data_IF_977933796164
#
_entry.id   IF_977933796164
#
_cell.length_a   1.000
_cell.length_b   1.000
_cell.length_c   1.000
_cell.angle_alpha   90.00
_cell.angle_beta   90.00
_cell.angle_gamma   90.00
#
_symmetry.space_group_name_H-M   'P 1'
#
loop_
_entity.id
_entity.type
_entity.pdbx_description
1 polymer ?
#
# COMPACT_ATOMS: atom_id res chain seq x y z
N UNK A 1 -11.51 -22.28 -30.16
CA UNK A 1 -11.53 -21.43 -28.59
C UNK A 1 -11.81 -22.99 -28.24
N UNK A 2 -11.24 -23.91 -27.20
CA UNK A 2 -10.91 -24.69 -27.04
C UNK A 2 -12.23 -24.35 -25.12
N UNK A 3 -13.03 -25.36 -25.02
CA UNK A 3 -13.94 -25.01 -24.11
C UNK A 3 -13.28 -24.60 -22.76
N UNK A 4 -12.43 -25.19 -22.22
CA UNK A 4 -10.84 -25.10 -21.52
C UNK A 4 -10.75 -23.57 -21.35
N UNK A 5 -10.38 -22.93 -22.53
CA UNK A 5 -9.86 -21.83 -22.16
C UNK A 5 -10.81 -20.83 -22.03
N UNK A 6 -12.06 -20.83 -22.26
CA UNK A 6 -13.21 -20.18 -22.21
C UNK A 6 -13.53 -19.99 -20.46
N UNK A 7 -13.71 -21.29 -19.88
CA UNK A 7 -13.29 -21.83 -18.64
C UNK A 7 -12.29 -20.84 -17.45
N UNK A 8 -11.18 -20.90 -18.11
CA UNK A 8 -9.92 -19.82 -17.99
C UNK A 8 -10.08 -18.36 -17.75
N UNK A 9 -10.74 -17.97 -18.61
CA UNK A 9 -10.81 -16.78 -18.97
C UNK A 9 -12.12 -15.96 -17.85
N UNK A 10 -13.37 -17.02 -18.03
CA UNK A 10 -13.95 -16.32 -17.15
C UNK A 10 -13.85 -16.53 -15.83
N UNK A 11 -12.90 -17.56 -15.45
CA UNK A 11 -12.57 -18.15 -13.94
C UNK A 11 -11.34 -16.59 -13.49
N UNK A 12 -10.58 -16.07 -14.25
CA UNK A 12 -9.66 -14.80 -14.07
C UNK A 12 -10.24 -13.61 -14.17
N UNK A 13 -11.73 -13.71 -14.89
CA UNK A 13 -12.63 -12.16 -14.54
C UNK A 13 -12.71 -12.17 -13.38
N UNK A 14 -13.49 -13.37 -13.32
CA UNK A 14 -13.74 -13.66 -11.70
C UNK A 14 -13.38 -13.39 -10.46
N UNK A 15 -11.71 -13.85 -10.92
CA UNK A 15 -10.74 -13.29 -9.62
C UNK A 15 -10.42 -11.67 -9.57
N UNK A 16 -10.66 -11.77 -10.72
CA UNK A 16 -9.82 -9.73 -10.73
C UNK A 16 -11.10 -9.30 -9.89
N UNK A 17 -12.37 -9.29 -10.15
CA UNK A 17 -13.41 -8.78 -9.45
C UNK A 17 -13.69 -9.17 -8.25
N UNK A 18 -13.14 -10.44 -7.78
CA UNK A 18 -13.05 -10.64 -5.96
C UNK A 18 -11.94 -10.39 -5.66
N UNK A 19 -10.98 -9.87 -6.03
CA UNK A 19 -9.50 -9.44 -5.11
C UNK A 19 -9.79 -8.27 -4.40
N UNK A 20 -10.68 -7.50 -4.31
CA UNK A 20 -10.87 -6.69 -3.06
C UNK A 20 -12.48 -7.04 -2.61
N UNK A 21 -12.11 -7.68 -1.62
CA UNK A 21 -13.65 -7.97 -1.19
C UNK A 21 -13.60 -8.19 0.42
N UNK A 22 -14.39 -7.26 0.95
CA UNK A 22 -14.93 -6.92 2.44
C UNK A 22 -14.83 -8.07 3.22
N UNK A 23 -15.77 -9.33 2.46
CA UNK A 23 -16.31 -10.62 3.47
C UNK A 23 -15.41 -11.05 3.40
N UNK A 24 -14.48 -11.43 2.35
CA UNK A 24 -13.38 -12.36 2.70
C UNK A 24 -12.09 -11.77 3.72
N UNK A 25 -12.01 -10.58 3.55
CA UNK A 25 -10.88 -10.24 4.73
C UNK A 25 -11.22 -10.26 6.01
N UNK A 26 -13.09 -10.08 6.12
CA UNK A 26 -13.62 -10.42 7.75
C UNK A 26 -13.14 -11.83 7.67
N UNK A 27 -13.64 -12.63 6.89
CA UNK A 27 -13.40 -14.20 7.06
C UNK A 27 -12.17 -15.02 7.75
N UNK A 28 -10.96 -13.88 7.01
CA UNK A 28 -9.53 -13.91 6.89
C UNK A 28 -9.60 -13.80 8.86
N UNK A 29 -9.54 -12.20 9.03
CA UNK A 29 -9.60 -12.17 10.54
C UNK A 29 -10.49 -12.76 11.31
N UNK A 30 -11.56 -13.34 11.22
CA UNK A 30 -11.84 -14.25 12.09
C UNK A 30 -11.17 -15.47 12.20
N UNK A 31 -9.80 -15.84 11.45
CA UNK A 31 -9.59 -17.03 11.97
C UNK A 31 -8.33 -17.42 12.72
N UNK A 32 -8.12 -15.57 13.41
CA UNK A 32 -7.56 -15.69 14.45
C UNK A 32 -8.53 -16.10 15.78
N UNK A 33 -9.46 -15.72 15.92
CA UNK A 33 -10.37 -16.32 17.08
C UNK A 33 -10.61 -17.98 16.90
N UNK A 34 -10.83 -18.65 15.58
CA UNK A 34 -10.71 -19.40 15.47
C UNK A 34 -9.19 -20.56 15.77
N UNK A 35 -8.23 -19.96 15.47
CA UNK A 35 -6.83 -20.44 15.71
C UNK A 35 -6.69 -20.21 17.58
N UNK A 36 -7.32 -19.55 18.22
CA UNK A 36 -7.13 -19.27 19.75
C UNK A 36 -8.01 -20.32 20.02
N UNK A 37 -8.66 -20.37 19.76
CA UNK A 37 -10.10 -21.80 19.96
C UNK A 37 -9.28 -23.13 20.18
N UNK A 38 -8.22 -23.16 18.68
CA UNK A 38 -7.85 -24.55 18.96
C UNK A 38 -6.73 -25.04 19.48
N UNK A 39 -6.23 -23.40 20.18
CA UNK A 39 -4.23 -24.15 20.86
C UNK A 39 -5.46 -23.52 22.54
N UNK A 40 -6.31 -23.29 22.41
CA UNK A 40 -6.88 -23.15 23.86
C UNK A 40 -7.50 -24.73 24.38
N UNK A 41 -7.84 -25.14 23.56
CA UNK A 41 -8.41 -26.57 23.58
C UNK A 41 -7.14 -27.70 23.89
N UNK A 42 -6.16 -27.34 23.00
CA UNK A 42 -5.36 -28.17 22.89
C UNK A 42 -4.16 -28.08 24.27
N UNK A 43 -4.61 -26.87 24.81
CA UNK A 43 -4.01 -26.39 26.39
C UNK A 43 -4.60 -26.90 28.07
N UNK A 44 -5.85 -27.09 27.41
CA UNK A 44 -7.03 -28.15 28.03
C UNK A 44 -8.20 -27.10 28.97
N UNK A 45 -8.12 -25.77 28.07
CA UNK A 45 -8.81 -24.88 28.72
C UNK A 45 -10.38 -25.30 28.99
N UNK A 46 -11.64 -25.23 29.46
CA UNK A 46 -12.44 -25.48 29.23
C UNK A 46 -13.79 -24.74 28.00
N UNK A 47 -14.87 -25.17 27.45
CA UNK A 47 -15.20 -24.35 26.43
C UNK A 47 -15.82 -22.53 26.64
N UNK A 48 -16.09 -22.80 28.03
CA UNK A 48 -16.64 -21.21 28.48
C UNK A 48 -15.56 -20.31 28.77
N UNK A 49 -14.20 -21.09 29.03
CA UNK A 49 -13.05 -20.14 29.14
C UNK A 49 -12.84 -19.74 27.73
N UNK A 50 -13.01 -20.62 26.85
CA UNK A 50 -12.30 -20.46 25.23
C UNK A 50 -13.10 -19.22 25.02
N UNK A 51 -14.51 -19.07 25.20
CA UNK A 51 -15.18 -18.53 24.53
C UNK A 51 -15.04 -16.72 24.99
N UNK A 52 -14.94 -16.70 26.68
CA UNK A 52 -14.47 -15.73 26.96
C UNK A 52 -13.06 -15.30 26.79
N UNK A 53 -12.12 -16.03 26.96
CA UNK A 53 -10.77 -15.83 26.18
C UNK A 53 -10.52 -15.12 24.89
N UNK A 54 -11.50 -15.47 23.93
CA UNK A 54 -11.21 -14.83 22.60
C UNK A 54 -12.05 -13.89 22.42
N UNK A 55 -13.16 -13.55 22.87
CA UNK A 55 -13.73 -12.80 23.73
C UNK A 55 -12.94 -11.37 23.72
N UNK A 56 -11.95 -11.64 24.93
CA UNK A 56 -11.13 -10.65 25.44
C UNK A 56 -9.92 -10.45 24.75
N UNK A 57 -9.74 -11.53 23.73
CA UNK A 57 -8.37 -11.61 23.31
C UNK A 57 -8.26 -10.42 21.74
N UNK A 58 -9.34 -10.67 20.63
CA UNK A 58 -9.87 -10.45 19.33
C UNK A 58 -11.12 -9.50 19.53
N UNK A 59 -10.56 -8.37 18.49
CA UNK A 59 -12.07 -7.17 18.24
C UNK A 59 -11.69 -7.38 17.01
N UNK A 60 -12.85 -7.19 15.94
CA UNK A 60 -12.84 -7.35 14.72
C UNK A 60 -13.76 -6.14 14.35
N UNK A 61 -12.74 -4.97 13.76
CA UNK A 61 -13.33 -3.99 13.46
C UNK A 61 -13.34 -3.19 12.01
N UNK A 62 -14.59 -2.79 11.24
CA UNK A 62 -14.41 -2.30 9.91
C UNK A 62 -14.88 -0.88 10.06
N UNK A 63 -13.80 -0.17 9.30
CA UNK A 63 -13.90 1.28 9.34
C UNK A 63 -14.68 1.64 7.83
N UNK A 64 -16.02 2.27 8.12
CA UNK A 64 -16.86 2.89 6.92
C UNK A 64 -17.28 4.33 7.06
N UNK A 65 -16.44 5.40 7.81
CA UNK A 65 -17.09 6.12 7.62
C UNK A 65 -18.42 6.74 6.95
N UNK A 66 -18.81 6.33 5.97
CA UNK A 66 -20.20 6.58 5.12
C UNK A 66 -21.11 5.71 4.97
N UNK A 67 -21.13 4.80 5.93
CA UNK A 67 -21.99 3.63 6.13
C UNK A 67 -23.28 4.12 6.55
N UNK A 68 -23.43 5.22 7.52
CA UNK A 68 -24.48 6.37 7.61
C UNK A 68 -25.16 6.68 6.42
N UNK A 69 -24.71 6.79 5.37
CA UNK A 69 -25.20 8.01 4.69
C UNK A 69 -25.34 6.89 3.69
N UNK A 70 -24.69 5.23 3.45
CA UNK A 70 -25.52 4.12 2.67
C UNK A 70 -26.37 3.82 3.36
N UNK A 71 -26.82 4.00 4.46
CA UNK A 71 -27.98 3.66 5.09
C UNK A 71 -29.11 4.00 4.95
N UNK A 72 -28.79 5.54 4.37
CA UNK A 72 -30.22 6.67 3.98
C UNK A 72 -30.35 6.59 2.81
N UNK A 73 -29.35 6.04 1.75
CA UNK A 73 -29.53 5.96 0.28
C UNK A 73 -30.74 5.77 -0.49
N UNK A 74 -31.50 5.99 -1.59
CA UNK A 74 -32.73 5.49 -2.25
C UNK A 74 -32.31 3.72 -2.06
N UNK A 75 -33.77 3.17 -1.93
CA UNK A 75 -34.11 1.73 -2.65
C UNK A 75 -33.29 1.14 -3.68
N UNK A 76 -32.58 0.29 -3.80
CA UNK A 76 -31.94 0.03 -4.93
C UNK A 76 -30.72 0.53 -5.72
N UNK A 77 -30.58 1.56 -5.16
CA UNK A 77 -29.22 2.70 -5.12
C UNK A 77 -27.95 1.64 -5.20
N UNK A 78 -26.67 1.79 -5.98
CA UNK A 78 -25.45 0.76 -5.26
C UNK A 78 -25.19 1.06 -4.12
N UNK A 79 -25.34 2.42 -3.61
CA UNK A 79 -24.72 2.57 -2.17
C UNK A 79 -26.11 1.73 -0.89
N UNK A 80 -27.13 1.93 -1.07
CA UNK A 80 -27.80 1.03 -0.49
C UNK A 80 -27.72 -0.50 -0.47
N UNK A 81 -27.24 -0.71 -1.23
CA UNK A 81 -27.04 -2.48 -1.45
C UNK A 81 -25.98 -2.48 -0.70
N UNK A 82 -24.49 -2.02 -1.02
CA UNK A 82 -23.52 -1.75 -0.13
C UNK A 82 -23.69 -1.95 1.46
N UNK A 83 -24.52 -1.22 1.60
CA UNK A 83 -24.95 -0.87 3.13
C UNK A 83 -25.86 -2.44 3.85
N UNK A 84 -26.85 -2.84 2.50
CA UNK A 84 -27.70 -4.41 3.56
C UNK A 84 -26.07 -4.83 3.38
N UNK A 85 -25.28 -5.45 2.07
CA UNK A 85 -24.14 -6.21 2.27
C UNK A 85 -23.48 -6.27 3.63
N UNK A 86 -22.95 -4.83 3.84
CA UNK A 86 -22.61 -4.87 5.05
C UNK A 86 -23.65 -5.35 6.48
N UNK A 87 -24.66 -4.95 6.46
CA UNK A 87 -25.76 -5.67 7.47
C UNK A 87 -25.98 -6.93 7.31
N UNK A 88 -25.49 -7.48 6.50
CA UNK A 88 -25.47 -9.20 6.36
C UNK A 88 -24.40 -9.98 7.08
N UNK A 89 -22.65 -9.04 6.68
CA UNK A 89 -21.99 -9.35 7.33
C UNK A 89 -21.32 -9.26 8.58
N UNK A 90 -22.27 -8.23 9.33
CA UNK A 90 -22.15 -8.12 10.48
C UNK A 90 -23.44 -9.15 11.33
N UNK A 91 -24.40 -9.68 10.71
CA UNK A 91 -25.20 -10.33 11.21
C UNK A 91 -24.48 -12.40 10.86
N UNK A 92 -23.60 -12.77 10.07
CA UNK A 92 -23.20 -13.84 9.82
C UNK A 92 -22.09 -13.81 10.68
N UNK A 93 -20.95 -12.42 10.89
CA UNK A 93 -19.72 -12.52 11.78
C UNK A 93 -20.48 -11.75 12.94
N UNK A 94 -21.24 -11.94 14.20
CA UNK A 94 -21.47 -11.88 15.23
C UNK A 94 -20.43 -10.61 16.14
N UNK A 95 -19.01 -11.29 15.93
CA UNK A 95 -17.93 -10.82 16.41
C UNK A 95 -17.52 -9.14 16.02
N UNK A 96 -17.99 -8.81 14.76
CA UNK A 96 -17.96 -7.81 13.87
C UNK A 96 -18.28 -6.49 14.21
N UNK A 97 -17.80 -5.69 14.58
CA UNK A 97 -18.21 -4.26 14.38
C UNK A 97 -17.86 -3.06 13.10
N UNK A 98 -18.57 -2.33 12.97
CA UNK A 98 -18.48 -1.35 11.96
C UNK A 98 -18.46 -0.18 12.21
N UNK A 99 -17.70 1.00 12.57
CA UNK A 99 -17.84 1.92 12.78
C UNK A 99 -17.53 3.14 11.43
N UNK A 100 -18.40 3.84 11.78
CA UNK A 100 -19.20 5.02 11.09
C UNK A 100 -19.17 6.42 11.61
N UNK A 101 -19.97 7.56 10.47
CA UNK A 101 -20.16 8.65 11.36
C UNK A 101 -21.96 8.93 10.69
N UNK A 102 -22.32 9.52 11.57
CA UNK A 102 -23.77 9.95 11.77
C UNK A 102 -23.82 11.36 11.33
N UNK A 103 -24.20 11.99 10.46
CA UNK A 103 -24.75 13.45 10.18
C UNK A 103 -26.09 13.74 10.08
N UNK A 104 -26.00 14.41 11.16
CA UNK A 104 -27.74 14.78 11.51
C UNK A 104 -27.96 16.43 10.80
N UNK A 105 -28.88 16.19 9.72
CA UNK A 105 -29.24 17.51 8.74
C UNK A 105 -30.49 18.64 9.46
N UNK A 106 -30.41 18.44 10.53
CA UNK A 106 -31.41 19.70 11.52
C UNK A 106 -30.44 20.84 11.29
N UNK A 107 -30.96 22.32 10.91
CA UNK A 107 -30.42 23.59 11.11
C UNK A 107 -28.83 23.58 11.13
N UNK A 108 -28.25 22.79 11.70
CA UNK A 108 -26.88 23.07 12.44
C UNK A 108 -26.80 21.15 12.17
N UNK A 109 -25.14 21.02 11.40
CA UNK A 109 -24.95 19.71 11.14
C UNK A 109 -24.36 19.71 12.43
N UNK A 110 -25.05 18.30 12.88
CA UNK A 110 -24.09 17.86 14.26
C UNK A 110 -23.59 16.05 13.67
N UNK A 111 -22.45 16.12 14.02
CA UNK A 111 -21.63 15.10 13.95
C UNK A 111 -21.78 13.48 14.55
N UNK A 112 -21.61 12.67 15.22
CA UNK A 112 -21.30 11.61 15.61
C UNK A 112 -20.69 10.33 14.60
N UNK A 113 -19.37 9.85 15.80
CA UNK A 113 -19.07 8.53 15.67
C UNK A 113 -19.81 7.50 16.45
N UNK A 114 -19.88 6.53 15.65
CA UNK A 114 -21.17 5.32 15.99
C UNK A 114 -20.45 3.97 15.78
N UNK A 115 -20.85 3.55 16.74
CA UNK A 115 -20.51 2.04 16.70
C UNK A 115 -21.25 1.07 16.18
N UNK A 116 -21.66 0.28 15.39
CA UNK A 116 -23.01 -0.75 15.42
C UNK A 116 -22.32 -2.31 15.23
N UNK A 117 -22.65 -3.23 16.00
CA UNK A 117 -22.42 -4.56 16.22
C UNK A 117 -24.27 -5.65 15.84
N UNK A 118 -23.83 -6.73 16.23
CA UNK A 118 -24.66 -7.69 16.74
C UNK A 118 -25.18 -7.95 17.51
N UNK A 119 -26.34 -7.54 18.01
CA UNK A 119 -26.89 -8.21 19.17
C UNK A 119 -27.24 -9.94 19.27
N UNK A 120 -26.70 -10.26 20.27
CA UNK A 120 -26.51 -11.72 20.35
C UNK A 120 -27.80 -12.63 20.27
N UNK A 121 -28.38 -12.35 20.99
CA UNK A 121 -29.49 -12.57 21.85
C UNK A 121 -30.59 -12.09 20.80
N UNK A 122 -30.60 -11.09 19.97
CA UNK A 122 -31.62 -11.61 19.06
C UNK A 122 -31.69 -11.27 17.70
N UNK A 123 -30.34 -11.31 17.30
CA UNK A 123 -29.73 -11.09 16.15
C UNK A 123 -29.90 -10.08 15.20
N UNK A 124 -30.19 -9.15 16.10
CA UNK A 124 -30.06 -7.98 15.12
C UNK A 124 -29.38 -6.99 15.09
N UNK A 125 -29.20 -5.96 14.35
CA UNK A 125 -28.30 -4.84 14.67
C UNK A 125 -28.50 -3.84 15.82
N UNK A 126 -27.25 -3.29 16.29
CA UNK A 126 -27.66 -2.68 17.45
C UNK A 126 -26.74 -1.66 17.70
N UNK A 127 -26.93 -0.22 17.72
CA UNK A 127 -25.96 0.57 18.27
C UNK A 127 -24.73 0.55 19.48
N UNK A 128 -23.70 0.28 19.46
CA UNK A 128 -23.38 -0.23 20.34
C UNK A 128 -22.81 0.81 21.57
N UNK A 129 -22.37 1.78 20.52
CA UNK A 129 -21.72 3.20 21.12
C UNK A 129 -22.22 4.28 19.95
N UNK A 130 -22.56 5.28 20.97
CA UNK A 130 -22.06 6.66 20.34
C UNK A 130 -21.64 7.88 20.97
N UNK A 131 -20.81 8.61 20.35
CA UNK A 131 -20.06 9.68 20.45
C UNK A 131 -20.00 10.79 19.81
N UNK A 132 -20.88 12.06 20.17
CA UNK A 132 -20.93 13.70 19.60
C UNK A 132 -19.36 13.83 19.53
N UNK A 133 -19.49 14.49 18.09
CA UNK A 133 -18.04 15.35 17.61
C UNK A 133 -18.57 16.60 17.73
N UNK A 134 -17.12 17.34 17.72
CA UNK A 134 -17.79 18.52 18.18
C UNK A 134 -17.58 19.20 16.23
N UNK A 135 -17.22 18.56 15.44
CA UNK A 135 -17.69 18.87 14.04
C UNK A 135 -17.41 17.59 13.35
N UNK A 136 -16.97 17.73 11.81
CA UNK A 136 -16.92 16.49 10.92
C UNK A 136 -15.61 16.20 10.48
N UNK A 137 -15.58 14.68 11.32
CA UNK A 137 -14.38 14.09 10.97
C UNK A 137 -13.98 13.82 9.32
N UNK A 138 -14.91 13.76 8.63
CA UNK A 138 -14.43 13.61 7.09
C UNK A 138 -13.99 14.58 6.83
N UNK A 139 -12.52 14.85 6.31
CA UNK A 139 -11.91 15.78 6.00
C UNK A 139 -11.74 15.93 4.55
N UNK A 140 -12.04 14.66 3.78
CA UNK A 140 -11.85 14.38 2.93
C UNK A 140 -10.50 13.86 1.92
N UNK A 141 -9.92 13.40 3.01
CA UNK A 141 -8.41 12.70 2.68
C UNK A 141 -8.99 10.82 2.74
N UNK A 142 -9.84 10.56 2.69
CA UNK A 142 -10.35 9.23 2.40
C UNK A 142 -9.69 8.17 3.46
N UNK A 143 -8.74 7.26 3.44
CA UNK A 143 -8.15 6.11 3.95
C UNK A 143 -7.79 6.52 4.99
N UNK A 144 -6.89 7.76 5.21
CA UNK A 144 -6.31 7.65 6.32
C UNK A 144 -6.87 7.96 7.37
N UNK A 145 -8.03 9.16 7.17
CA UNK A 145 -8.83 9.74 8.28
C UNK A 145 -9.88 8.49 8.31
N UNK A 146 -10.25 7.91 7.69
CA UNK A 146 -11.31 6.69 7.95
C UNK A 146 -10.34 5.42 9.28
N UNK A 147 -9.57 5.15 9.10
CA UNK A 147 -8.55 4.20 9.81
C UNK A 147 -8.48 5.01 10.67
N UNK A 148 -7.84 6.32 10.79
CA UNK A 148 -8.13 6.81 12.23
C UNK A 148 -8.87 6.85 13.34
N UNK A 149 -10.17 7.33 12.71
CA UNK A 149 -11.13 7.10 12.87
C UNK A 149 -12.01 6.10 13.74
N UNK A 150 -11.24 4.82 13.11
CA UNK A 150 -11.73 3.39 13.57
C UNK A 150 -10.75 3.23 14.98
N UNK A 151 -9.93 3.90 15.40
CA UNK A 151 -8.88 3.82 16.41
C UNK A 151 -9.53 3.55 17.46
N UNK A 152 -10.44 4.52 17.87
CA UNK A 152 -11.33 5.76 19.37
C UNK A 152 -11.80 3.98 19.61
N UNK A 153 -12.57 3.11 18.82
CA UNK A 153 -13.38 2.05 18.89
C UNK A 153 -12.74 1.22 19.59
N UNK A 154 -11.50 0.72 19.02
CA UNK A 154 -10.46 -0.53 19.54
C UNK A 154 -10.10 -0.64 21.48
N UNK A 155 -10.56 -1.79 21.76
CA UNK A 155 -9.70 -2.33 22.82
C UNK A 155 -8.49 -2.66 23.27
N UNK A 156 -8.13 -3.45 22.15
CA UNK A 156 -6.77 -3.89 22.35
C UNK A 156 -5.72 -3.42 22.59
N UNK A 157 -4.64 -3.93 22.89
CA UNK A 157 -3.02 -3.01 23.07
C UNK A 157 -2.58 -3.22 22.07
N UNK A 158 -2.66 -4.47 21.08
CA UNK A 158 -2.52 -3.99 19.59
C UNK A 158 -3.51 -3.60 18.53
N UNK A 159 -3.25 -2.98 17.43
CA UNK A 159 -4.14 -3.10 16.04
C UNK A 159 -3.03 -3.47 15.14
N UNK A 160 -3.99 -4.55 14.20
CA UNK A 160 -3.12 -4.81 13.28
C UNK A 160 -4.54 -3.74 11.97
N UNK A 161 -4.18 -3.11 11.05
CA UNK A 161 -4.86 -2.45 9.70
C UNK A 161 -4.69 -3.85 8.87
N UNK A 162 -5.92 -3.80 7.94
CA UNK A 162 -5.97 -4.73 6.64
C UNK A 162 -6.48 -4.07 5.84
N UNK A 163 -6.16 -4.27 4.40
CA UNK A 163 -6.66 -3.66 3.22
C UNK A 163 -7.53 -4.60 2.89
N UNK A 164 -8.55 -4.03 2.04
CA UNK A 164 -10.04 -5.05 1.90
C UNK A 164 -9.57 -6.23 0.78
N UNK A 165 -7.96 -6.10 -0.15
CA UNK A 165 -7.61 -6.95 -0.87
C UNK A 165 -6.77 -8.16 -0.11
N UNK A 166 -6.74 -7.69 0.95
CA UNK A 166 -6.03 -9.10 1.92
C UNK A 166 -7.27 -10.23 2.78
N UNK A 167 -6.26 -11.27 2.73
CA UNK A 167 -7.00 -12.36 3.53
C UNK A 167 -6.27 -13.29 4.24
N UNK A 168 -6.29 -13.72 5.00
CA UNK A 168 -5.50 -14.68 6.56
C UNK A 168 -6.39 -15.78 6.19
N UNK A 169 -5.17 -16.83 6.56
CA UNK A 169 -5.13 -18.38 6.95
C UNK A 169 -4.99 -18.93 8.25
N UNK A 170 -5.57 -19.70 8.21
CA UNK A 170 -5.33 -20.39 9.44
C UNK A 170 -4.26 -20.80 10.35
N UNK A 171 -3.24 -21.37 9.64
CA UNK A 171 -1.84 -21.97 9.99
C UNK A 171 -1.04 -20.36 9.87
N UNK A 172 -1.56 -18.93 9.35
CA UNK A 172 -0.95 -18.17 9.92
C UNK A 172 -1.69 -17.70 10.73
N UNK A 173 -2.91 -17.42 11.40
CA UNK A 173 -3.72 -16.92 12.60
C UNK A 173 -3.05 -17.83 13.96
N UNK A 174 -2.17 -18.69 13.54
CA UNK A 174 -1.76 -20.02 14.99
C UNK A 174 -0.48 -19.21 15.27
N UNK A 175 0.06 -18.38 14.10
CA UNK A 175 1.56 -17.85 14.35
C UNK A 175 1.26 -16.47 15.24
N UNK A 176 0.36 -15.75 15.58
CA UNK A 176 -0.07 -14.76 15.86
C UNK A 176 -0.21 -14.21 17.30
N UNK A 177 0.20 -15.26 18.63
CA UNK A 177 0.64 -15.06 19.33
C UNK A 177 2.26 -15.15 19.61
N UNK A 178 3.25 -15.85 18.75
CA UNK A 178 4.67 -15.40 18.51
C UNK A 178 4.97 -14.11 18.25
N UNK A 179 4.19 -13.58 17.38
CA UNK A 179 3.93 -12.40 16.98
C UNK A 179 4.10 -11.23 17.80
N UNK A 180 3.05 -11.71 18.70
CA UNK A 180 2.84 -9.68 19.81
C UNK A 180 4.04 -10.45 20.68
N UNK A 181 4.92 -11.52 21.33
CA UNK A 181 5.92 -11.54 21.50
C UNK A 181 7.13 -10.63 21.46
N UNK A 182 6.97 -10.26 19.71
CA UNK A 182 7.95 -9.52 19.30
C UNK A 182 8.16 -8.28 19.73
N UNK A 183 7.19 -7.80 20.38
CA UNK A 183 6.97 -6.19 20.69
C UNK A 183 7.91 -6.31 22.01
N UNK A 184 8.77 -5.41 22.15
CA UNK A 184 9.31 -4.97 23.60
C UNK A 184 9.22 -3.36 23.52
N UNK A 185 9.63 -2.81 24.98
CA UNK A 185 9.49 -1.44 25.30
C UNK A 185 9.76 -0.63 24.20
N UNK A 186 10.21 -1.01 23.07
CA UNK A 186 10.59 0.63 22.16
C UNK A 186 10.36 -0.28 20.90
N UNK A 187 9.70 -1.36 20.38
CA UNK A 187 9.22 -2.48 19.56
C UNK A 187 7.49 -1.26 19.47
N UNK A 188 7.37 -0.64 18.61
CA UNK A 188 5.80 0.17 17.75
C UNK A 188 5.32 -0.11 16.77
N UNK A 189 5.65 -0.62 16.36
CA UNK A 189 5.48 -1.70 14.95
C UNK A 189 5.59 -2.68 14.32
N UNK A 190 5.28 -3.69 13.95
CA UNK A 190 5.20 -4.93 13.12
C UNK A 190 4.97 -5.06 12.00
N UNK A 191 6.03 -5.15 11.32
CA UNK A 191 5.32 -5.63 9.67
C UNK A 191 5.88 -7.06 9.20
N UNK A 192 5.19 -7.91 8.31
CA UNK A 192 4.92 -8.90 7.68
C UNK A 192 5.20 -9.27 6.24
N UNK A 193 5.44 -10.38 5.34
CA UNK A 193 5.09 -10.31 4.22
C UNK A 193 3.54 -10.39 3.56
N UNK A 194 3.35 -9.88 2.74
CA UNK A 194 2.13 -10.25 1.80
C UNK A 194 2.15 -10.90 0.97
N UNK A 195 1.62 -12.10 0.59
CA UNK A 195 1.83 -13.27 -0.37
C UNK A 195 0.59 -13.04 -1.46
N UNK A 196 1.14 -12.91 -2.84
CA UNK A 196 -0.37 -12.53 -3.88
C UNK A 196 -0.74 -14.10 -4.00
N UNK A 197 -1.67 -14.21 -4.02
CA UNK A 197 -3.43 -15.64 -3.76
C UNK A 197 -3.32 -15.54 -5.10
N UNK A 198 -3.37 -14.59 -6.20
CA UNK A 198 -4.30 -14.75 -7.40
C UNK A 198 -2.54 -15.34 -8.64
N UNK A 199 -1.41 -15.40 -7.81
CA UNK A 199 -0.39 -15.22 -8.53
C UNK A 199 -0.79 -16.43 -10.53
N UNK A 200 -1.32 -17.72 -9.93
CA UNK A 200 -1.19 -18.56 -11.05
C UNK A 200 -2.10 -18.32 -12.09
N UNK A 201 -3.03 -17.44 -11.65
CA UNK A 201 -4.18 -16.84 -12.57
C UNK A 201 -3.99 -16.57 -13.85
N UNK A 202 -2.42 -15.84 -14.41
CA UNK A 202 -1.85 -15.55 -15.63
C UNK A 202 -0.79 -14.87 -15.65
N UNK A 203 0.26 -14.52 -17.03
CA UNK A 203 1.47 -13.77 -16.54
C UNK A 203 1.59 -12.11 -15.99
N UNK A 204 -0.26 -11.46 -15.74
CA UNK A 204 -0.01 -10.20 -15.49
C UNK A 204 0.15 -10.42 -13.76
N UNK A 205 -0.66 -11.30 -13.41
CA UNK A 205 -0.74 -11.82 -11.78
C UNK A 205 1.01 -12.25 -11.45
N UNK A 206 1.51 -13.26 -11.70
CA UNK A 206 3.00 -13.52 -11.84
C UNK A 206 3.61 -12.26 -12.12
N UNK A 207 3.31 -11.33 -12.82
CA UNK A 207 4.09 -10.20 -12.52
C UNK A 207 4.32 -9.72 -11.48
N UNK A 208 2.88 -9.16 -10.98
CA UNK A 208 2.40 -8.22 -9.42
C UNK A 208 2.96 -9.01 -8.16
N UNK A 209 2.83 -10.55 -8.46
CA UNK A 209 3.74 -11.41 -7.66
C UNK A 209 4.64 -11.29 -7.55
N UNK A 210 5.50 -11.54 -8.61
CA UNK A 210 7.33 -10.96 -8.65
C UNK A 210 7.59 -9.39 -8.04
N UNK A 211 6.63 -8.48 -8.58
CA UNK A 211 6.89 -7.16 -8.14
C UNK A 211 6.87 -6.81 -6.59
N UNK A 212 5.48 -7.60 -5.52
CA UNK A 212 5.58 -7.69 -4.70
C UNK A 212 6.48 -8.39 -3.67
N UNK A 213 7.06 -9.62 -3.95
CA UNK A 213 7.93 -10.37 -3.52
C UNK A 213 9.46 -9.58 -4.13
N UNK A 214 10.02 -8.85 -4.65
CA UNK A 214 11.04 -7.79 -4.59
C UNK A 214 10.38 -6.97 -3.65
N UNK A 215 9.74 -6.32 -3.72
CA UNK A 215 9.16 -4.82 -2.69
C UNK A 215 9.81 -5.63 -1.31
N UNK A 216 9.61 -6.94 -0.87
CA UNK A 216 9.47 -7.08 0.32
C UNK A 216 10.71 -7.46 0.84
N UNK A 217 11.59 -8.07 -0.45
CA UNK A 217 12.87 -8.96 -0.29
C UNK A 217 14.02 -7.60 -0.78
N UNK A 218 13.79 -7.05 -1.35
CA UNK A 218 14.66 -6.56 -1.70
C UNK A 218 14.59 -5.02 -0.93
N UNK A 219 13.78 -4.41 -1.06
CA UNK A 219 12.97 -3.44 -0.06
C UNK A 219 13.65 -3.18 1.10
N UNK A 220 13.17 -4.25 1.91
CA UNK A 220 12.96 -4.60 3.07
C UNK A 220 14.51 -5.15 3.39
N UNK A 221 15.69 -5.39 2.59
CA UNK A 221 17.25 -5.63 2.72
C UNK A 221 17.91 -4.67 3.04
N UNK A 222 17.07 -3.32 2.07
CA UNK A 222 18.12 -2.12 2.05
C UNK A 222 17.40 -1.18 3.14
N UNK A 223 16.20 -1.43 3.92
CA UNK A 223 16.05 -0.51 4.93
C UNK A 223 16.11 -1.19 6.40
N UNK A 224 16.08 -2.54 6.53
CA UNK A 224 16.04 -3.22 7.90
C UNK A 224 17.60 -2.43 8.58
N UNK A 225 18.77 -2.95 8.27
CA UNK A 225 19.62 -2.23 8.85
C UNK A 225 19.58 -0.77 9.44
N UNK A 226 19.17 0.05 8.49
CA UNK A 226 18.92 1.27 9.68
C UNK A 226 17.26 1.53 9.74
N UNK A 227 16.69 0.53 10.04
CA UNK A 227 15.05 1.14 10.54
C UNK A 227 14.72 1.83 9.82
N UNK A 228 14.94 1.48 8.59
CA UNK A 228 13.73 2.09 7.39
C UNK A 228 12.81 1.47 6.55
N UNK A 229 12.30 1.81 6.68
CA UNK A 229 11.10 0.92 5.71
C UNK A 229 9.89 1.47 4.47
N UNK A 230 9.85 1.48 3.70
CA UNK A 230 9.19 2.43 2.96
C UNK A 230 7.49 2.52 2.94
N UNK A 231 7.38 0.97 3.05
CA UNK A 231 5.71 0.52 3.40
C UNK A 231 5.31 0.23 4.87
N UNK A 232 4.58 1.00 5.33
CA UNK A 232 3.97 -0.15 6.75
C UNK A 232 2.48 0.74 6.61
N UNK A 233 1.78 -0.14 7.23
CA UNK A 233 0.46 -0.11 7.70
C UNK A 233 -0.32 -1.40 7.48
N UNK A 234 0.12 -2.12 6.82
CA UNK A 234 -1.10 -2.97 5.81
C UNK A 234 0.24 -4.39 5.42
N UNK A 235 -0.01 -5.20 5.95
CA UNK A 235 -0.61 -5.83 6.95
C UNK A 235 -0.38 -5.81 8.65
N UNK A 236 0.39 -4.49 9.07
CA UNK A 236 1.57 -4.52 9.75
C UNK A 236 0.86 -4.40 11.48
N UNK A 237 1.44 -4.42 12.32
CA UNK A 237 0.37 -4.83 13.87
C UNK A 237 1.31 -3.52 14.71
N UNK A 238 0.36 -2.89 15.20
CA UNK A 238 1.21 -1.52 16.06
C UNK A 238 0.75 -1.33 17.55
N UNK A 239 1.38 -0.64 18.07
CA UNK A 239 1.00 -0.56 19.48
C UNK A 239 0.27 0.33 19.52
N UNK A 240 -0.61 0.19 20.09
CA UNK A 240 -2.18 0.87 20.52
C UNK A 240 -1.61 2.52 21.09
N UNK A 241 -1.15 2.26 22.24
CA UNK A 241 -0.80 3.21 22.68
C UNK A 241 -0.05 4.30 22.52
N UNK A 242 1.27 4.03 21.71
CA UNK A 242 1.82 4.42 20.72
C UNK A 242 0.85 5.37 19.53
N UNK A 243 0.07 4.85 19.11
CA UNK A 243 -0.44 5.57 17.68
C UNK A 243 -1.25 6.64 18.10
N UNK A 244 -1.76 5.88 19.49
CA UNK A 244 -2.57 6.91 19.79
C UNK A 244 -2.40 8.26 20.12
N UNK A 245 -0.84 8.27 20.75
CA UNK A 245 -0.58 9.50 21.54
C UNK A 245 0.07 9.83 20.54
N UNK A 246 0.67 9.28 19.07
CA UNK A 246 1.90 9.61 18.13
C UNK A 246 1.14 10.28 16.90
N UNK A 247 -0.31 10.00 16.47
CA UNK A 247 -0.91 10.94 15.19
C UNK A 247 -1.21 9.77 14.43
N UNK A 248 -1.82 8.27 15.34
CA UNK A 248 -2.54 7.69 14.55
C UNK A 248 -1.73 6.65 13.53
N UNK A 249 -2.40 5.57 12.63
CA UNK A 249 -1.97 4.45 12.12
C UNK A 249 -1.53 5.11 10.97
N UNK A 250 -2.29 6.52 10.53
CA UNK A 250 -2.02 6.76 9.06
C UNK A 250 -2.11 8.49 8.94
N UNK A 251 -1.35 9.29 8.49
CA UNK A 251 -1.40 10.17 8.08
C UNK A 251 -1.98 11.09 7.30
N UNK A 252 -3.70 11.44 7.96
CA UNK A 252 -4.03 12.55 7.10
C UNK A 252 -4.23 13.32 6.95
N UNK A 253 -3.77 13.58 5.42
CA UNK A 253 -2.92 15.36 4.58
C UNK A 253 -3.49 15.02 3.04
N UNK A 254 -3.62 16.51 2.54
CA UNK A 254 -4.44 15.95 1.05
C UNK A 254 -2.68 16.03 0.21
N UNK A 255 -1.76 16.29 0.76
CA UNK A 255 -0.63 16.33 -0.47
C UNK A 255 -0.19 14.82 -0.25
N UNK A 256 -0.33 13.58 1.09
CA UNK A 256 0.21 12.40 1.23
C UNK A 256 -0.86 11.36 1.37
N UNK A 257 -2.16 11.79 0.97
CA UNK A 257 -3.29 10.97 1.73
C UNK A 257 -2.86 9.01 0.56
N UNK A 258 -2.02 9.13 -0.59
CA UNK A 258 -1.85 7.79 -1.20
C UNK A 258 -0.75 7.18 -0.54
N UNK A 259 -0.02 8.36 0.29
CA UNK A 259 1.36 7.58 0.98
C UNK A 259 1.05 7.50 2.72
N UNK A 260 -0.07 7.65 3.27
CA UNK A 260 -0.76 7.35 4.51
C UNK A 260 0.31 6.51 5.35
N UNK A 261 0.45 5.40 4.76
CA UNK A 261 1.11 4.15 5.65
C UNK A 261 2.84 4.11 5.61
N UNK A 262 3.12 4.89 4.60
CA UNK A 262 4.63 5.26 4.29
C UNK A 262 4.72 6.31 5.58
N UNK A 263 3.91 7.32 5.67
CA UNK A 263 4.00 8.38 6.67
C UNK A 263 3.81 7.88 7.91
N UNK A 264 2.95 6.88 7.92
CA UNK A 264 2.74 6.36 9.48
C UNK A 264 4.13 5.79 9.69
N UNK A 265 4.79 4.78 9.56
CA UNK A 265 5.85 4.39 9.63
C UNK A 265 7.34 5.32 10.06
N UNK A 266 7.02 6.15 8.84
CA UNK A 266 8.18 7.25 9.39
C UNK A 266 7.99 7.94 10.55
N UNK A 267 6.29 8.65 11.19
CA UNK A 267 6.27 8.98 12.01
C UNK A 267 6.55 8.65 13.31
N UNK A 268 6.27 6.96 12.71
CA UNK A 268 6.78 6.02 14.44
C UNK A 268 8.49 6.30 14.66
N UNK A 269 9.14 5.71 13.78
CA UNK A 269 10.70 6.09 13.99
C UNK A 269 11.29 7.56 14.23
N UNK A 270 10.73 8.53 13.61
CA UNK A 270 11.17 10.37 14.24
C UNK A 270 10.57 10.07 15.44
N UNK A 271 9.47 10.02 16.17
CA UNK A 271 9.02 9.80 17.53
C UNK A 271 9.97 8.58 18.30
N UNK A 272 10.72 8.08 18.23
CA UNK A 272 11.59 6.71 18.53
C UNK A 272 10.96 5.57 18.78
N UNK A 273 10.19 5.32 18.03
CA UNK A 273 9.71 4.17 17.94
C UNK A 273 10.50 3.17 16.78
N UNK A 274 10.80 1.91 17.43
CA UNK A 274 11.60 1.12 16.86
C UNK A 274 10.09 -0.13 15.58
N UNK A 275 11.17 -0.01 14.23
CA UNK A 275 9.94 -0.30 13.19
C UNK A 275 10.87 -1.60 13.32
N UNK A 276 10.14 -3.42 13.21
CA UNK A 276 10.14 -4.48 12.92
C UNK A 276 9.77 -5.05 11.87
N UNK A 277 10.76 -6.03 11.23
CA UNK A 277 9.76 -6.84 10.34
C UNK A 277 10.22 -8.26 10.62
N UNK A 278 8.70 -9.41 10.55
CA UNK A 278 8.94 -10.56 10.42
C UNK A 278 8.95 -11.24 9.66
N UNK A 279 9.34 -12.63 9.26
CA UNK A 279 9.19 -13.18 8.26
C UNK A 279 8.46 -14.25 8.68
N UNK A 280 7.88 -14.61 9.42
CA UNK A 280 7.90 -16.08 9.97
C UNK A 280 6.00 -16.20 9.81
N UNK A 281 5.60 -15.27 9.48
CA UNK A 281 3.76 -14.93 9.40
C UNK A 281 3.68 -14.18 8.23
N UNK A 282 2.55 -14.18 7.52
CA UNK A 282 2.34 -13.59 6.14
C UNK A 282 0.99 -13.49 5.75
N UNK A 283 0.66 -12.48 5.16
CA UNK A 283 -0.83 -12.31 4.96
C UNK A 283 -0.95 -12.41 3.29
N UNK A 284 -2.13 -13.14 2.73
CA UNK A 284 -2.72 -13.45 1.74
C UNK A 284 -3.19 -11.95 1.19
N UNK A 285 -2.85 -11.37 -0.34
CA UNK A 285 -3.05 -10.45 -0.57
C UNK A 285 -3.41 -10.60 -2.15
N UNK A 286 -4.74 -9.84 -3.05
CA UNK A 286 -5.66 -9.75 -3.73
C UNK A 286 -4.78 -8.84 -4.93
N UNK A 287 -4.42 -9.10 -6.08
CA UNK A 287 -4.03 -8.20 -6.73
C UNK A 287 -4.94 -8.21 -8.35
N UNK A 288 -5.16 -7.13 -9.27
CA UNK A 288 -6.04 -6.96 -10.16
C UNK A 288 -4.91 -7.65 -11.62
N UNK A 289 -5.66 -8.49 -12.12
CA UNK A 289 -4.97 -9.11 -13.16
C UNK A 289 -5.14 -8.58 -14.91
N UNK A 290 -6.19 -7.62 -14.69
CA UNK A 290 -6.19 -6.43 -15.82
C UNK A 290 -4.80 -5.76 -16.17
N UNK A 291 -4.23 -5.50 -17.32
CA UNK A 291 -3.33 -4.85 -17.90
C UNK A 291 -3.26 -3.48 -17.27
N UNK A 292 -4.42 -2.66 -17.67
CA UNK A 292 -4.90 -1.59 -16.92
C UNK A 292 -4.43 -1.29 -15.87
N UNK A 293 -5.85 -2.42 -14.91
CA UNK A 293 -5.59 -1.95 -13.60
C UNK A 293 -4.44 -1.64 -12.87
N UNK A 294 -3.15 -2.85 -13.12
CA UNK A 294 -2.00 -2.75 -13.12
C UNK A 294 -1.68 -1.74 -13.20
N UNK A 295 -1.04 -0.87 -14.35
CA UNK A 295 -0.94 0.40 -15.55
C UNK A 295 -1.29 1.18 -13.91
N UNK A 296 -2.85 1.39 -14.00
CA UNK A 296 -3.23 2.50 -12.92
C UNK A 296 -3.19 2.56 -11.54
N UNK A 297 -2.77 1.13 -11.02
CA UNK A 297 -1.93 1.07 -9.83
C UNK A 297 -0.54 1.48 -10.09
N UNK A 298 0.20 1.22 -10.71
CA UNK A 298 1.76 1.57 -10.90
C UNK A 298 1.88 3.07 -11.33
N UNK A 299 0.84 3.62 -11.92
CA UNK A 299 0.32 5.20 -11.98
C UNK A 299 0.30 5.85 -10.41
N UNK A 300 -0.64 5.54 -9.77
CA UNK A 300 -1.01 6.17 -8.70
C UNK A 300 0.24 5.71 -7.25
N UNK A 301 1.05 4.76 -7.26
CA UNK A 301 2.25 4.29 -6.73
C UNK A 301 3.33 5.48 -7.25
N UNK A 302 3.90 5.91 -8.20
CA UNK A 302 5.00 6.54 -8.86
C UNK A 302 4.22 7.94 -8.51
N UNK A 303 2.70 8.30 -8.70
CA UNK A 303 2.31 9.84 -8.36
C UNK A 303 2.52 9.78 -7.20
N UNK A 304 1.89 8.94 -6.04
CA UNK A 304 2.71 9.38 -4.65
C UNK A 304 3.94 9.23 -4.43
N UNK A 305 4.75 8.25 -4.83
CA UNK A 305 6.31 8.72 -4.62
C UNK A 305 6.96 9.86 -5.33
N UNK A 306 6.24 10.66 -6.17
CA UNK A 306 6.50 12.15 -6.62
C UNK A 306 6.17 12.87 -5.54
N UNK A 307 5.07 12.81 -4.51
CA UNK A 307 4.56 13.69 -4.06
C UNK A 307 5.57 13.51 -2.65
N UNK A 308 5.63 12.38 -1.83
CA UNK A 308 6.57 12.21 -1.08
C UNK A 308 7.82 12.67 -1.21
N UNK A 309 8.58 12.64 -2.77
CA UNK A 309 9.90 13.22 -2.97
C UNK A 309 10.05 15.17 -2.72
N UNK A 310 9.41 15.92 -3.00
CA UNK A 310 8.71 16.91 -3.18
C UNK A 310 8.27 17.21 -1.57
N UNK A 311 7.77 16.25 -0.91
CA UNK A 311 7.21 17.21 0.81
C UNK A 311 7.90 17.92 1.54
N UNK A 312 8.04 18.70 2.49
CA UNK A 312 8.60 18.98 3.52
C UNK A 312 9.03 18.55 4.17
N UNK A 313 8.12 17.41 4.82
CA UNK A 313 8.42 16.42 5.75
C UNK A 313 8.93 15.59 5.62
N UNK A 314 9.81 14.85 4.20
CA UNK A 314 10.97 14.47 3.46
C UNK A 314 12.09 15.23 3.80
N UNK A 315 12.22 16.73 3.06
CA UNK A 315 13.04 17.43 3.68
C UNK A 315 13.31 17.75 5.28
N UNK A 316 12.26 17.91 5.80
CA UNK A 316 12.71 18.04 7.03
C UNK A 316 13.29 16.85 8.19
N UNK A 317 13.10 15.51 7.26
CA UNK A 317 13.98 14.45 8.02
C UNK A 317 14.87 14.85 8.48
N UNK A 318 16.03 15.02 7.85
CA UNK A 318 17.31 15.21 7.39
C UNK A 318 17.60 16.00 9.26
N UNK A 319 16.85 16.19 9.85
CA UNK A 319 17.32 16.88 11.31
C UNK A 319 17.24 16.02 12.45
N UNK A 320 16.50 14.73 11.99
CA UNK A 320 15.96 13.37 12.91
C UNK A 320 16.68 11.93 12.03
N UNK A 321 17.41 12.21 10.95
CA UNK A 321 18.09 10.86 10.32
C UNK A 321 19.24 11.29 9.60
N UNK A 322 20.23 10.60 10.00
CA UNK A 322 21.34 10.22 9.21
C UNK A 322 21.09 10.61 8.25
N UNK A 323 22.48 10.44 7.23
CA UNK A 323 22.76 10.60 5.88
C UNK A 323 22.35 9.58 5.56
N UNK A 324 22.99 7.95 5.91
CA UNK A 324 22.77 6.62 5.64
C UNK A 324 21.35 6.52 5.21
N UNK A 325 20.68 6.87 6.87
CA UNK A 325 19.08 6.67 6.84
C UNK A 325 18.02 7.32 5.66
N UNK A 326 18.69 8.54 5.62
CA UNK A 326 18.17 9.50 4.23
C UNK A 326 18.50 8.64 3.03
N UNK A 327 19.26 8.30 2.80
CA UNK A 327 20.14 7.20 1.70
C UNK A 327 18.90 6.39 1.51
N UNK A 328 19.18 5.33 2.38
CA UNK A 328 18.34 4.12 2.27
C UNK A 328 16.86 4.26 1.73
N UNK A 329 16.52 5.51 3.18
CA UNK A 329 14.91 6.01 2.36
C UNK A 329 14.58 6.33 1.40
N UNK A 330 15.71 6.86 0.22
CA UNK A 330 15.14 7.02 -1.35
C UNK A 330 15.83 6.40 -1.60
N UNK A 331 16.66 5.14 -1.62
CA UNK A 331 16.37 4.06 -2.67
C UNK A 331 15.47 3.37 -2.37
N UNK A 332 15.06 3.00 -1.09
CA UNK A 332 13.79 1.90 -1.08
C UNK A 332 12.64 2.93 -1.57
N UNK A 333 12.61 3.84 -1.36
CA UNK A 333 11.35 4.56 -2.22
C UNK A 333 11.16 5.20 -3.21
N UNK A 334 11.57 7.01 -3.24
CA UNK A 334 11.47 7.63 -4.28
C UNK A 334 12.42 7.75 -5.68
N UNK A 335 13.57 7.13 -4.88
CA UNK A 335 14.65 7.09 -5.69
C UNK A 335 14.43 6.09 -6.69
N UNK A 336 13.28 4.88 -6.14
CA UNK A 336 13.34 3.72 -7.54
C UNK A 336 12.59 4.43 -8.47
N UNK A 337 11.33 4.84 -8.25
CA UNK A 337 10.64 5.58 -9.09
C UNK A 337 11.40 6.86 -10.32
N UNK A 338 11.93 7.59 -9.29
CA UNK A 338 12.99 8.57 -10.39
C UNK A 338 13.75 7.57 -11.41
N UNK A 339 14.40 6.43 -10.60
CA UNK A 339 14.96 5.72 -11.82
C UNK A 339 13.85 5.08 -12.75
N UNK A 340 13.00 4.42 -12.60
CA UNK A 340 12.52 3.79 -13.83
C UNK A 340 11.76 5.25 -14.15
N UNK A 341 11.74 6.26 -14.14
CA UNK A 341 11.27 7.66 -14.99
C UNK A 341 12.39 7.73 -15.45
N UNK A 342 13.39 7.99 -15.67
CA UNK A 342 14.90 8.17 -15.64
C UNK A 342 15.14 7.28 -16.92
N UNK A 343 14.55 5.65 -16.91
CA UNK A 343 14.82 4.68 -17.99
C UNK A 343 13.81 4.78 -18.88
N UNK A 344 12.71 5.12 -18.61
CA UNK A 344 11.84 5.23 -19.49
C UNK A 344 11.73 6.54 -20.50
N UNK A 345 12.55 7.82 -19.78
CA UNK A 345 12.86 8.85 -21.13
C UNK A 345 14.04 8.18 -21.93
N UNK A 346 15.11 7.49 -21.07
CA UNK A 346 15.98 6.87 -22.26
C UNK A 346 15.68 5.79 -23.27
N UNK A 347 14.49 5.47 -23.13
CA UNK A 347 13.63 4.89 -24.29
C UNK A 347 13.34 5.11 -24.82
N UNK A 348 12.15 6.80 -24.94
CA UNK A 348 11.56 7.70 -25.91
C UNK A 348 13.26 8.51 -26.56
N UNK A 349 14.35 8.37 -25.96
CA UNK A 349 15.63 9.48 -26.05
C UNK A 349 15.95 8.23 -27.39
N UNK A 350 15.85 7.26 -27.28
CA UNK A 350 16.56 6.19 -27.86
C UNK A 350 15.62 6.01 -29.44
N UNK A 351 14.21 5.68 -28.84
CA UNK A 351 13.11 6.06 -30.06
C UNK A 351 13.28 6.85 -31.03
N UNK A 352 13.62 7.93 -30.21
CA UNK A 352 13.34 9.51 -30.96
C UNK A 352 14.55 9.74 -32.31
N UNK A 353 16.06 9.43 -30.86
CA UNK A 353 16.75 9.35 -32.15
C UNK A 353 17.11 8.32 -33.35
N UNK A 354 16.45 6.95 -32.98
CA UNK A 354 17.13 5.85 -33.88
C UNK A 354 15.79 6.48 -35.37
N UNK A 355 14.78 7.02 -34.65
CA UNK A 355 13.83 7.51 -36.15
C UNK A 355 14.36 8.46 -36.31
N UNK A 356 14.80 9.58 -35.93
CA UNK A 356 15.79 10.96 -36.83
C UNK A 356 16.56 10.54 -37.61
N UNK A 357 17.29 9.12 -37.21
CA UNK A 357 18.46 8.63 -37.67
C UNK A 357 17.74 8.02 -39.06
N UNK A 358 16.69 7.17 -38.74
CA UNK A 358 16.03 6.30 -39.99
C UNK A 358 15.26 7.85 -41.21
N UNK A 359 14.62 8.56 -40.52
CA UNK A 359 14.24 9.38 -41.69
C UNK A 359 15.37 10.32 -42.45
N UNK A 360 16.33 10.55 -41.54
CA UNK A 360 17.46 11.36 -42.13
C UNK A 360 18.54 10.40 -43.08
N UNK A 361 18.19 9.32 -43.51
CA UNK A 361 19.08 7.99 -44.52
C UNK A 361 20.02 7.62 -43.27
N UNK A 362 20.64 7.71 -42.35
CA UNK A 362 21.56 7.72 -41.89
C UNK A 362 22.05 6.19 -41.02
N UNK A 363 20.84 5.23 -41.01
CA UNK A 363 20.54 3.87 -40.82
C UNK A 363 21.69 2.95 -41.96
N UNK A 364 21.04 3.61 -43.09
CA UNK A 364 21.40 3.10 -44.30
C UNK A 364 23.46 3.38 -44.14
N UNK A 365 23.21 4.34 -43.97
CA UNK A 365 24.50 4.16 -44.43
C UNK A 365 25.56 3.48 -42.79
N UNK A 366 25.01 3.70 -41.89
CA UNK A 366 25.47 2.41 -40.74
C UNK A 366 25.97 1.18 -41.30
N UNK A 367 25.26 0.67 -41.66
CA UNK A 367 24.80 -1.29 -42.30
C UNK A 367 25.58 -1.00 -43.11
N UNK A 368 25.91 -0.06 -44.41
CA UNK A 368 26.76 0.15 -45.94
C UNK A 368 28.13 -0.23 -44.84
N UNK A 369 28.43 0.58 -43.83
CA UNK A 369 29.53 0.74 -43.73
C UNK A 369 29.82 -0.56 -42.49
N UNK A 370 29.27 -1.03 -42.14
CA UNK A 370 29.41 -2.21 -41.43
C UNK A 370 30.07 -3.67 -42.55
N UNK A 371 28.72 -3.28 -43.42
CA UNK A 371 29.07 -4.43 -44.70
C UNK A 371 30.51 -3.98 -45.33
N UNK A 372 30.35 -2.90 -45.77
CA UNK A 372 31.99 -2.48 -46.09
C UNK A 372 33.52 -2.65 -45.69
N UNK A 373 33.07 -2.68 -44.04
CA UNK A 373 34.26 -2.59 -43.34
C UNK A 373 34.75 -4.16 -43.09
N UNK A 374 33.75 -5.39 -43.53
CA UNK A 374 33.94 -6.69 -43.49
C UNK A 374 34.56 -7.20 -44.75
N UNK A 375 34.26 -6.04 -45.87
CA UNK A 375 35.14 -7.12 -47.13
C UNK A 375 36.38 -5.83 -47.40
N UNK A 376 36.76 -4.99 -46.80
CA UNK A 376 37.97 -4.24 -46.80
C UNK A 376 38.58 -3.92 -45.68
N UNK A 377 39.99 -4.45 -45.39
CA UNK A 377 40.72 -3.97 -44.27
C UNK A 377 41.00 -2.68 -44.47
N UNK A 378 40.55 -1.69 -45.13
CA UNK A 378 41.51 -0.41 -44.85
C UNK A 378 40.89 0.72 -44.31
N UNK A 379 41.53 1.15 -43.34
CA UNK A 379 41.03 1.96 -42.57
C UNK A 379 40.31 3.41 -43.09
N UNK A 380 38.85 3.22 -43.09
CA UNK A 380 38.93 4.88 -43.21
C UNK A 380 38.48 5.06 -41.95
N UNK A 381 39.25 6.19 -41.01
CA UNK A 381 39.11 7.46 -40.42
C UNK A 381 37.77 8.13 -40.16
N UNK A 382 37.15 7.48 -39.47
CA UNK A 382 35.65 8.36 -39.32
C UNK A 382 36.07 9.53 -39.43
N UNK A 383 35.37 10.33 -39.79
CA UNK A 383 35.32 11.81 -39.84
C UNK A 383 35.26 12.10 -38.46
N UNK A 384 36.15 12.82 -37.89
CA UNK A 384 36.13 13.68 -36.64
C UNK A 384 34.40 14.04 -36.43
N UNK A 385 33.79 14.71 -37.30
CA UNK A 385 32.59 15.18 -37.42
C UNK A 385 31.54 14.34 -36.35
N UNK A 386 31.55 12.82 -36.95
CA UNK A 386 30.25 12.17 -36.80
C UNK A 386 30.43 11.54 -35.34
N UNK A 387 32.19 11.43 -35.03
CA UNK A 387 32.04 10.92 -33.54
C UNK A 387 31.83 12.63 -32.67
N UNK A 388 32.06 13.24 -33.23
CA UNK A 388 31.41 14.51 -31.73
C UNK A 388 30.22 14.56 -32.01
N UNK A 389 29.67 14.30 -32.56
CA UNK A 389 27.75 14.31 -32.74
C UNK A 389 27.42 13.20 -31.53
N UNK A 390 27.81 12.43 -31.65
CA UNK A 390 27.43 11.21 -30.64
C UNK A 390 27.88 11.41 -29.31
N UNK A 391 28.94 11.73 -29.42
CA UNK A 391 29.47 12.27 -28.41
C UNK A 391 29.13 13.52 -27.24
N UNK A 392 28.47 14.37 -27.95
CA UNK A 392 27.85 15.70 -27.52
C UNK A 392 26.30 15.06 -26.88
N UNK A 393 25.42 14.22 -27.67
CA UNK A 393 24.61 13.82 -26.94
C UNK A 393 24.79 12.82 -25.52
N UNK A 394 25.78 12.11 -25.68
CA UNK A 394 26.29 11.59 -24.55
C UNK A 394 26.45 12.28 -23.39
N UNK A 395 27.09 13.65 -23.93
CA UNK A 395 27.51 14.25 -23.06
C UNK A 395 26.45 15.35 -22.09
N UNK A 396 25.57 15.63 -23.04
CA UNK A 396 24.40 16.02 -22.89
C UNK A 396 23.28 15.63 -21.88
N UNK A 397 23.03 14.09 -22.13
CA UNK A 397 22.42 13.35 -21.53
C UNK A 397 23.27 13.31 -19.94
N UNK A 398 24.72 12.83 -20.16
CA UNK A 398 25.45 12.93 -18.86
C UNK A 398 24.98 14.29 -17.86
N UNK A 399 25.06 15.41 -18.80
CA UNK A 399 25.21 16.73 -17.94
C UNK A 399 23.78 16.84 -17.83
N UNK A 400 22.42 16.74 -18.25
CA UNK A 400 21.53 16.79 -17.75
C UNK A 400 21.51 15.86 -16.22
N UNK A 401 21.39 14.75 -16.36
CA UNK A 401 22.03 13.69 -15.34
C UNK A 401 22.42 14.38 -13.95
N UNK A 402 23.38 14.98 -13.80
CA UNK A 402 24.34 15.79 -12.99
C UNK A 402 23.51 16.87 -12.56
N UNK A 403 23.27 17.72 -13.32
CA UNK A 403 22.85 18.80 -13.27
C UNK A 403 21.11 18.55 -12.47
N UNK A 404 20.50 17.82 -13.22
CA UNK A 404 19.23 17.75 -12.38
C UNK A 404 18.75 17.76 -11.11
N UNK A 405 19.63 16.49 -10.05
CA UNK A 405 19.87 17.40 -9.00
C UNK A 405 20.29 18.22 -8.20
N UNK A 406 21.12 18.74 -8.80
CA UNK A 406 21.48 20.37 -8.18
C UNK A 406 20.17 21.72 -8.64
N UNK A 407 19.53 21.50 -9.70
CA UNK A 407 18.61 21.86 -9.84
C UNK A 407 17.56 22.03 -9.10
N UNK A 408 17.02 20.78 -9.08
CA UNK A 408 16.04 20.38 -8.11
C UNK A 408 16.31 21.11 -6.87
N UNK A 409 17.79 21.18 -6.49
CA UNK A 409 17.93 21.45 -4.84
C UNK A 409 17.69 22.80 -5.05
N UNK A 410 18.14 23.53 -5.68
CA UNK A 410 18.26 25.22 -5.99
C UNK A 410 16.37 25.65 -5.76
N UNK A 411 16.02 24.86 -6.87
CA UNK A 411 13.89 25.00 -6.90
C UNK A 411 13.90 24.42 -5.48
N UNK A 412 13.66 23.59 -4.72
CA UNK A 412 13.65 23.28 -3.19
C UNK A 412 14.28 24.37 -2.16
N UNK A 413 15.56 25.21 -2.44
CA UNK A 413 16.16 26.07 -1.43
C UNK A 413 15.74 27.22 -1.63
N UNK A 414 15.13 28.00 -3.00
CA UNK A 414 15.02 29.02 -3.56
C UNK A 414 13.40 29.26 -3.77
N UNK A 415 12.70 27.58 -4.30
CA UNK A 415 11.25 28.69 -4.94
C UNK A 415 11.59 28.59 -6.59
N UNK A 416 10.50 28.24 -7.27
CA UNK A 416 10.63 28.29 -9.07
C UNK A 416 10.16 30.01 -9.31
N UNK A 417 10.75 30.80 -8.32
CA UNK A 417 10.50 32.28 -8.73
C UNK A 417 11.81 32.95 -9.02
N UNK A 418 13.06 32.41 -8.10
CA UNK A 418 14.19 33.02 -8.32
C UNK A 418 15.00 32.06 -9.17
#
# INVERSE_FOLDING_TARGET
MCIRDRYWEELRIWTSDHTQSLSRCVRGVCSYGAALRFLARAEGYDEDEIETLVCDKFEYLVSCQVYGNMLNAPQGSADRQKAEDINELILNHPELRVCFVQTKSDTNDTFASCLVGCDRENRTLSLACKVELPGNPIIGEGKPENQNHAVIFSRGAYLQTLDMNQDGYFPEALKMRNLLDVFSEDVVLVGFPEVIFSETTGAVAQFAAISEFIFQTFQRFMTWPLMVRFHYGHPDVWDKAFTMTNGGVSKASKMIHVAEDFFGGVNAIVRGGRVLFEEFIEVGKGRDMGFTSVNGFEQKISGSAGTISMSRDVYRLHRSMDFFRMMSMYFSGPGFFISVMQTAWCVYLYILVHAGLAIADLEIYRVYRYFKMTETQTTLSLSKEEGGYYNSIYAIQLGLLTVLPLFLKMVMDRGLRD
#
